data_IF_962648747281
#
_entry.id   IF_962648747281
#
_cell.length_a   1.000
_cell.length_b   1.000
_cell.length_c   1.000
_cell.angle_alpha   90.00
_cell.angle_beta   90.00
_cell.angle_gamma   90.00
#
_symmetry.space_group_name_H-M   'P 1'
#
loop_
_entity.id
_entity.type
_entity.pdbx_description
1 polymer ?
#
# COMPACT_ATOMS: atom_id res chain seq x y z
N UNK A 1 -2.70 -14.33 -4.65
CA UNK A 1 -3.05 -13.64 -5.72
C UNK A 1 -4.78 -12.82 -5.76
N UNK A 2 -5.09 -12.48 -6.43
CA UNK A 2 -6.07 -11.64 -6.88
C UNK A 2 -6.70 -11.07 -7.81
N UNK A 3 -7.48 -10.59 -8.04
CA UNK A 3 -8.36 -9.88 -9.52
C UNK A 3 -7.98 -8.24 -8.93
N UNK A 4 -7.52 -7.26 -9.63
CA UNK A 4 -7.52 -6.14 -10.02
C UNK A 4 -7.89 -5.58 -10.93
N UNK A 5 -8.49 -4.68 -10.99
CA UNK A 5 -8.72 -4.06 -12.55
C UNK A 5 -8.84 -5.28 -13.17
N UNK A 6 -9.38 -6.05 -13.74
CA UNK A 6 -9.38 -6.90 -14.90
C UNK A 6 -7.56 -7.65 -14.97
N UNK A 7 -6.91 -7.56 -14.08
CA UNK A 7 -5.64 -8.09 -13.83
C UNK A 7 -5.22 -8.86 -12.82
N UNK A 8 -4.58 -10.34 -13.09
CA UNK A 8 -4.09 -11.14 -11.63
C UNK A 8 -2.95 -10.32 -11.10
N UNK A 9 -3.06 -10.47 -9.85
CA UNK A 9 -1.76 -9.56 -9.29
C UNK A 9 -0.95 -10.53 -7.66
N UNK A 10 -0.44 -10.55 -7.67
CA UNK A 10 0.40 -11.25 -6.70
C UNK A 10 0.27 -10.48 -5.69
N UNK A 11 0.49 -11.15 -4.61
CA UNK A 11 0.97 -10.05 -3.19
C UNK A 11 1.31 -10.55 -2.45
N UNK A 12 2.34 -10.44 -1.64
CA UNK A 12 2.86 -10.71 -0.47
C UNK A 12 2.21 -10.51 1.33
N UNK A 13 1.66 -11.27 1.85
CA UNK A 13 1.27 -10.34 3.14
C UNK A 13 2.26 -11.10 4.83
N UNK A 14 2.17 -9.74 5.86
CA UNK A 14 2.56 -10.55 6.99
C UNK A 14 1.48 -9.76 7.90
N UNK A 15 1.33 -10.21 8.74
CA UNK A 15 0.53 -9.77 10.23
C UNK A 15 -0.56 -9.30 9.97
N UNK A 16 -1.42 -9.04 11.09
CA UNK A 16 -2.96 -9.09 10.83
C UNK A 16 -3.60 -7.70 11.75
N UNK A 17 -4.58 -7.34 11.77
CA UNK A 17 -4.82 -6.10 12.59
C UNK A 17 -5.53 -4.82 11.25
N UNK A 18 -4.75 -3.59 11.36
CA UNK A 18 -4.64 -2.36 10.57
C UNK A 18 -4.33 -2.55 9.43
N UNK A 19 -4.87 -2.66 8.33
CA UNK A 19 -4.28 -3.02 6.69
C UNK A 19 -3.38 -1.80 6.44
N UNK A 20 -2.01 -2.01 5.95
CA UNK A 20 -0.84 -1.65 5.68
C UNK A 20 -0.20 -1.26 4.19
N UNK A 21 -1.30 -0.77 2.89
CA UNK A 21 -0.61 -1.33 1.27
C UNK A 21 1.00 -0.37 1.67
N UNK A 22 1.74 -1.55 0.95
CA UNK A 22 3.24 -1.40 0.72
C UNK A 22 3.69 -1.19 -0.36
N UNK A 23 4.23 -0.26 -0.87
CA UNK A 23 4.29 -0.06 -2.62
C UNK A 23 5.65 -0.13 -3.20
N UNK A 24 6.26 -0.78 -3.25
CA UNK A 24 7.54 -0.79 -3.95
C UNK A 24 8.66 -0.82 -2.66
N UNK A 25 8.50 -1.23 -1.79
CA UNK A 25 9.17 -1.42 -0.84
C UNK A 25 9.90 -2.32 -0.53
N UNK A 26 10.95 -2.82 0.84
CA UNK A 26 11.77 -4.13 0.28
C UNK A 26 10.87 -4.81 1.48
N UNK A 27 11.26 -5.94 1.17
CA UNK A 27 10.51 -6.98 2.07
C UNK A 27 11.07 -7.04 3.35
N UNK A 28 12.08 -6.61 3.91
CA UNK A 28 12.51 -6.39 5.17
C UNK A 28 11.88 -5.46 5.83
N UNK A 29 11.59 -4.44 5.24
CA UNK A 29 10.81 -3.40 5.79
C UNK A 29 8.82 -4.09 6.12
N UNK A 30 8.68 -4.48 4.97
CA UNK A 30 7.23 -5.60 5.13
C UNK A 30 7.49 -6.43 6.42
N UNK A 31 8.23 -7.29 6.24
CA UNK A 31 8.74 -8.20 7.72
C UNK A 31 8.46 -7.24 9.02
N UNK A 32 9.02 -6.01 9.07
CA UNK A 32 8.99 -5.62 10.15
C UNK A 32 7.76 -4.80 10.60
N UNK A 33 7.15 -4.23 9.75
CA UNK A 33 5.96 -3.55 9.73
C UNK A 33 4.93 -4.37 10.09
N UNK A 34 5.13 -6.18 9.87
CA UNK A 34 4.39 -7.04 10.05
C UNK A 34 4.01 -7.63 11.48
N UNK A 35 4.78 -7.36 12.04
CA UNK A 35 4.96 -7.17 13.65
C UNK A 35 3.44 -6.57 14.37
N UNK A 36 3.02 -5.17 13.60
CA UNK A 36 2.29 -4.24 14.12
C UNK A 36 0.92 -4.14 13.31
N UNK A 37 1.26 -4.51 12.17
CA UNK A 37 0.08 -4.56 11.29
C UNK A 37 -0.02 -5.61 9.78
N UNK A 38 -1.42 -5.42 9.25
CA UNK A 38 -1.68 -6.01 8.72
C UNK A 38 -1.29 -5.59 6.93
N UNK A 39 0.00 -5.75 6.44
CA UNK A 39 1.03 -5.54 5.81
C UNK A 39 1.02 -6.18 4.25
N UNK A 40 0.64 -5.79 3.09
CA UNK A 40 0.07 -6.10 2.16
C UNK A 40 0.89 -5.51 0.87
N UNK A 41 1.55 -6.62 0.44
CA UNK A 41 2.80 -5.76 -0.81
C UNK A 41 2.06 -6.36 -2.23
N UNK A 42 1.57 -5.40 -2.97
CA UNK A 42 0.91 -6.00 -4.31
C UNK A 42 2.87 -5.92 -5.12
N UNK A 43 2.61 -7.13 -6.06
CA UNK A 43 3.63 -6.52 -7.24
C UNK A 43 2.75 -5.80 -8.09
N UNK A 44 3.45 -4.71 -8.68
CA UNK A 44 3.10 -4.13 -9.22
C UNK A 44 3.14 -4.23 -10.51
N UNK A 45 1.70 -3.78 -11.27
CA UNK A 45 1.38 -4.75 -12.79
C UNK A 45 2.98 -3.59 -14.12
N UNK A 46 3.62 -4.35 -14.77
CA UNK A 46 4.55 -3.61 -15.52
C UNK A 46 3.51 -3.44 -16.45
N UNK A 47 4.00 -1.65 -16.95
CA UNK A 47 3.57 -0.67 -17.70
C UNK A 47 2.42 0.09 -17.67
N UNK A 48 1.95 -0.57 -16.03
CA UNK A 48 0.65 0.78 -15.28
C UNK A 48 1.46 2.14 -15.06
N UNK A 49 0.77 3.21 -15.38
CA UNK A 49 1.10 4.67 -14.61
C UNK A 49 -0.06 5.06 -14.98
N UNK A 50 0.07 5.98 -14.44
CA UNK A 50 -0.76 7.00 -13.50
C UNK A 50 -2.34 7.01 -13.33
N UNK A 51 -3.70 7.09 -14.11
CA UNK A 51 -4.88 6.73 -14.09
C UNK A 51 -4.78 5.28 -13.99
N UNK A 52 -4.33 4.17 -14.55
CA UNK A 52 -4.55 2.50 -14.64
C UNK A 52 -3.75 2.17 -13.20
N UNK A 53 -2.81 2.63 -12.32
CA UNK A 53 -2.45 1.95 -11.15
C UNK A 53 -3.24 2.44 -10.15
N UNK A 54 -3.82 3.80 -10.18
CA UNK A 54 -4.61 4.01 -9.62
C UNK A 54 -5.58 3.41 -9.14
N UNK A 55 -6.58 2.98 -10.38
CA UNK A 55 -7.63 1.80 -10.54
C UNK A 55 -7.43 0.75 -10.13
N UNK A 56 -6.22 0.08 -10.65
CA UNK A 56 -5.50 -0.95 -10.04
C UNK A 56 -5.60 -0.93 -8.35
N UNK A 57 -4.83 -0.34 -7.87
CA UNK A 57 -4.94 -0.04 -6.15
C UNK A 57 -6.68 -0.01 -5.90
N UNK A 58 -7.53 0.57 -5.95
CA UNK A 58 -8.47 0.10 -5.77
C UNK A 58 -9.26 -1.30 -5.63
N UNK A 59 -8.81 -2.01 -7.14
CA UNK A 59 -9.34 -3.36 -7.39
C UNK A 59 -8.56 -4.62 -6.56
N UNK A 60 -7.13 -4.14 -6.00
CA UNK A 60 -6.55 -4.54 -4.94
C UNK A 60 -7.14 -4.67 -3.63
N UNK A 61 -7.69 -3.64 -3.77
CA UNK A 61 -8.58 -3.49 -2.08
C UNK A 61 -10.04 -4.14 -2.19
N UNK A 62 -10.30 -3.90 -2.70
CA UNK A 62 -11.70 -4.47 -3.85
C UNK A 62 -11.62 -6.21 -3.75
N UNK A 63 -10.74 -6.63 -3.88
CA UNK A 63 -10.67 -8.60 -4.38
C UNK A 63 -10.24 -8.62 -3.07
N UNK A 64 -9.67 -8.05 -2.02
CA UNK A 64 -8.82 -8.61 -0.89
C UNK A 64 -9.73 -8.21 0.50
N UNK A 65 -10.63 -7.65 0.28
CA UNK A 65 -11.79 -7.34 1.73
C UNK A 65 -10.51 -5.78 2.05
N UNK A 66 -10.42 -5.40 1.15
CA UNK A 66 -9.73 -3.97 2.05
C UNK A 66 -10.62 -3.33 2.74
N UNK A 67 -11.20 -2.53 3.26
CA UNK A 67 -12.30 -1.52 3.33
C UNK A 67 -11.05 -0.11 3.95
N UNK A 68 -10.51 -0.06 4.67
CA UNK A 68 -9.86 0.95 4.41
C UNK A 68 -7.85 0.27 4.76
N UNK A 69 -7.27 1.14 4.37
CA UNK A 69 -5.64 0.80 4.46
C UNK A 69 -5.08 2.36 4.76
N UNK A 70 -3.98 2.24 5.39
CA UNK A 70 -2.77 3.05 4.85
C UNK A 70 -1.95 2.99 4.34
N UNK A 71 -1.13 3.61 3.02
CA UNK A 71 -0.60 3.78 2.28
C UNK A 71 0.82 3.89 1.93
N UNK A 72 1.91 3.16 2.16
CA UNK A 72 3.26 3.46 2.58
C UNK A 72 4.10 2.95 0.64
N UNK A 73 4.54 4.17 0.11
CA UNK A 73 4.59 4.05 -1.36
C UNK A 73 5.85 4.71 -1.68
N UNK A 74 6.81 4.15 -2.19
CA UNK A 74 8.21 4.97 -2.86
C UNK A 74 7.83 5.66 -4.26
N UNK A 75 8.86 6.63 -3.96
CA UNK A 75 9.04 8.00 -4.99
C UNK A 75 7.76 7.66 -6.70
N UNK A 76 8.13 6.28 -7.11
CA UNK A 76 8.11 6.19 -8.56
C UNK A 76 6.49 5.69 -7.93
N UNK A 77 6.10 5.42 -7.29
CA UNK A 77 4.67 5.21 -7.01
C UNK A 77 3.73 6.37 -6.44
N UNK A 78 4.25 7.43 -6.36
CA UNK A 78 3.63 8.80 -5.93
C UNK A 78 2.82 9.04 -6.33
N UNK A 79 2.62 8.84 -7.41
CA UNK A 79 1.21 9.69 -8.14
C UNK A 79 -0.19 8.82 -8.02
N UNK A 80 0.11 7.52 -8.05
CA UNK A 80 -0.44 6.77 -8.37
C UNK A 80 -1.35 6.44 -6.74
N UNK A 81 -0.52 6.08 -6.14
CA UNK A 81 -1.05 6.45 -4.40
C UNK A 81 -1.77 8.03 -4.04
N UNK A 82 -1.15 8.87 -4.52
CA UNK A 82 -2.07 9.90 -4.30
C UNK A 82 -3.09 9.79 -4.80
N UNK A 83 -3.34 9.66 -6.31
CA UNK A 83 -4.70 9.47 -7.09
C UNK A 83 -5.62 8.45 -6.22
N UNK A 84 -5.22 7.44 -6.30
CA UNK A 84 -5.94 6.63 -5.56
C UNK A 84 -6.82 7.47 -4.05
N UNK A 85 -5.87 7.95 -2.91
CA UNK A 85 -6.21 8.81 -2.05
C UNK A 85 -7.51 9.43 -2.07
N UNK A 86 -7.10 10.41 -3.16
CA UNK A 86 -8.02 11.56 -4.01
C UNK A 86 -9.37 10.98 -4.17
N UNK A 87 -9.55 9.79 -4.80
CA UNK A 87 -10.59 9.20 -5.58
C UNK A 87 -11.29 7.87 -4.80
N UNK A 88 -10.77 7.80 -4.01
CA UNK A 88 -11.30 6.80 -2.72
C UNK A 88 -10.71 7.47 -1.29
N UNK A 89 -11.07 8.54 -0.91
CA UNK A 89 -10.77 9.04 0.23
C UNK A 89 -11.36 8.39 1.73
N UNK A 90 -12.75 7.72 1.75
CA UNK A 90 -13.04 6.60 2.74
C UNK A 90 -12.32 5.49 2.67
N UNK A 91 -11.29 4.73 2.00
CA UNK A 91 -10.37 3.69 1.92
C UNK A 91 -9.19 4.20 2.11
N UNK A 92 -8.98 5.32 1.91
CA UNK A 92 -7.13 5.78 2.48
C UNK A 92 -6.85 6.68 3.73
N UNK A 93 -6.72 5.92 4.53
CA UNK A 93 -6.97 6.70 5.87
C UNK A 93 -5.10 7.98 5.83
N UNK A 94 -4.40 7.63 5.30
CA UNK A 94 -3.24 8.32 4.86
C UNK A 94 -2.25 7.75 3.50
N UNK A 95 -1.25 8.74 3.51
CA UNK A 95 -0.22 7.78 2.47
C UNK A 95 1.13 9.02 3.29
N UNK A 96 2.24 7.49 3.14
CA UNK A 96 3.83 8.14 3.70
C UNK A 96 4.42 7.95 2.73
N UNK A 97 5.20 9.41 1.94
CA UNK A 97 6.13 8.63 0.69
C UNK A 97 7.26 9.07 1.61
N UNK A 98 8.02 7.88 1.85
CA UNK A 98 9.55 8.67 2.12
C UNK A 98 10.43 9.06 1.35
N UNK A 99 11.42 9.31 1.12
CA UNK A 99 12.48 10.38 0.43
C UNK A 99 13.26 9.05 0.39
N UNK A 100 13.12 8.03 1.23
CA UNK A 100 14.64 6.66 0.99
C UNK A 100 13.33 5.25 0.32
N UNK A 101 14.11 4.96 -0.40
CA UNK A 101 13.72 3.76 -0.91
C UNK A 101 13.86 2.63 0.22
N UNK A 102 14.69 2.68 0.84
CA UNK A 102 14.71 1.83 2.52
C UNK A 102 14.83 2.19 3.71
N UNK A 103 13.21 3.26 4.22
CA UNK A 103 13.10 4.05 5.51
C UNK A 103 13.32 2.89 6.46
N UNK A 104 13.88 3.93 7.78
CA UNK A 104 13.64 3.10 8.49
C UNK A 104 12.28 2.85 8.88
N UNK A 105 11.92 1.56 9.31
CA UNK A 105 10.67 0.36 9.91
C UNK A 105 10.20 1.39 11.72
N UNK A 106 11.37 1.65 12.41
CA UNK A 106 10.38 2.55 13.45
C UNK A 106 10.01 3.87 12.95
N UNK A 107 10.16 4.38 12.47
CA UNK A 107 10.25 5.62 12.07
C UNK A 107 8.54 5.57 11.20
N UNK A 108 8.41 4.70 9.73
CA UNK A 108 7.42 4.15 9.27
C UNK A 108 6.25 3.66 10.45
N UNK A 109 6.92 2.99 11.50
CA UNK A 109 5.56 2.63 12.11
C UNK A 109 4.94 3.71 12.62
N UNK A 110 5.82 4.87 13.56
CA UNK A 110 5.41 5.51 14.26
C UNK A 110 4.80 6.71 13.33
N UNK A 111 4.55 6.50 12.09
CA UNK A 111 3.91 7.37 11.13
C UNK A 111 2.10 6.72 11.28
N UNK A 112 2.55 5.74 10.64
CA UNK A 112 1.38 4.50 10.77
C UNK A 112 0.58 4.86 12.04
N UNK A 113 0.98 4.38 13.26
CA UNK A 113 0.31 4.59 14.05
C UNK A 113 -0.54 6.07 14.34
N UNK A 114 0.05 6.98 13.92
CA UNK A 114 -0.44 8.51 13.54
C UNK A 114 -1.71 8.77 12.83
N UNK A 115 -1.08 8.05 11.73
CA UNK A 115 -2.01 7.70 10.51
C UNK A 115 -3.67 7.08 11.15
N UNK A 116 -3.47 6.10 12.19
CA UNK A 116 -5.13 5.47 12.55
C UNK A 116 -5.04 5.47 13.93
N UNK A 117 -4.55 6.73 14.93
CA UNK A 117 -5.11 7.40 15.96
C UNK A 117 -6.25 8.10 15.67
#
# INVERSE_FOLDING_TARGET
MVMANGLATVYRRWGSGRTVLLLGASEAVALALGDWFRVIVPELPLGLSGLGAARWLGGVCEGLGIAEAAIVATPASRDAASQFAQEAPDRVKGVIIPDSPAPDAAVLRAALERIFS
#
